data_IF_130440823874
#
_entry.id   IF_130440823874
#
_cell.length_a   1.000
_cell.length_b   1.000
_cell.length_c   1.000
_cell.angle_alpha   90.00
_cell.angle_beta   90.00
_cell.angle_gamma   90.00
#
_symmetry.space_group_name_H-M   'P 1'
#
loop_
_entity.id
_entity.type
_entity.pdbx_description
1 polymer ?
#
# COMPACT_ATOMS: atom_id res chain seq x y z
N UNK A 1 -0.72 -3.59 -26.42
CA UNK A 1 -1.48 -3.61 -25.72
C UNK A 1 -2.46 -4.62 -25.39
N UNK A 2 -2.84 -4.98 -23.55
CA UNK A 2 -3.27 -6.09 -23.08
C UNK A 2 -4.17 -7.22 -24.09
N UNK A 3 -3.99 -7.99 -24.45
CA UNK A 3 -5.07 -9.14 -25.02
C UNK A 3 -6.41 -8.97 -24.60
N UNK A 4 -6.47 -8.88 -22.97
CA UNK A 4 -8.10 -8.06 -22.38
C UNK A 4 -8.62 -7.14 -22.94
N UNK A 5 -7.27 -6.29 -22.72
CA UNK A 5 -8.03 -5.04 -23.79
C UNK A 5 -8.39 -4.98 -24.82
N UNK A 6 -7.77 -5.90 -25.72
CA UNK A 6 -8.54 -5.91 -27.26
C UNK A 6 -9.88 -5.96 -26.93
N UNK A 7 -9.86 -7.60 -26.64
CA UNK A 7 -11.17 -8.09 -26.26
C UNK A 7 -11.98 -7.33 -26.00
N UNK A 8 -11.72 -6.52 -24.34
CA UNK A 8 -13.23 -5.62 -24.03
C UNK A 8 -13.37 -4.75 -25.18
N UNK A 9 -12.27 -4.15 -26.08
CA UNK A 9 -12.99 -3.31 -26.90
C UNK A 9 -13.67 -4.16 -28.34
N UNK A 10 -13.50 -5.15 -28.45
CA UNK A 10 -14.11 -5.99 -29.70
C UNK A 10 -15.92 -6.27 -28.82
N UNK A 11 -15.63 -6.70 -27.90
CA UNK A 11 -17.17 -6.31 -27.31
C UNK A 11 -17.94 -5.46 -26.88
N UNK A 12 -17.11 -4.08 -26.85
CA UNK A 12 -17.81 -2.92 -26.65
C UNK A 12 -18.34 -2.32 -27.98
N UNK A 13 -17.73 -2.92 -28.83
CA UNK A 13 -17.80 -2.45 -30.48
C UNK A 13 -19.02 -3.46 -31.27
N UNK A 14 -19.20 -4.59 -30.60
CA UNK A 14 -20.00 -5.37 -30.88
C UNK A 14 -21.59 -5.08 -30.68
N UNK A 15 -21.18 -4.97 -29.14
CA UNK A 15 -22.55 -4.54 -28.11
C UNK A 15 -23.28 -3.16 -28.70
N UNK A 16 -22.31 -2.40 -29.30
CA UNK A 16 -22.89 -1.22 -30.21
C UNK A 16 -23.72 -1.22 -31.66
N UNK A 17 -22.91 -2.10 -32.28
CA UNK A 17 -23.39 -2.83 -33.40
C UNK A 17 -24.63 -3.51 -33.49
N UNK A 18 -24.82 -4.09 -32.61
CA UNK A 18 -26.36 -5.13 -31.97
C UNK A 18 -27.70 -3.89 -31.48
N UNK A 19 -27.19 -3.02 -30.72
CA UNK A 19 -28.12 -1.62 -30.65
C UNK A 19 -28.38 -1.01 -31.68
N UNK A 20 -27.38 -0.69 -32.69
CA UNK A 20 -28.28 -0.44 -34.07
C UNK A 20 -28.47 -0.88 -35.24
N UNK A 21 -28.78 -2.57 -35.30
CA UNK A 21 -29.53 -3.38 -35.32
C UNK A 21 -30.58 -3.61 -35.23
N UNK A 22 -30.72 -3.55 -33.49
CA UNK A 22 -31.96 -3.35 -33.09
C UNK A 22 -32.75 -2.33 -33.42
N UNK A 23 -32.28 -1.15 -33.06
CA UNK A 23 -32.46 0.37 -33.37
C UNK A 23 -33.47 0.14 -34.96
N UNK A 24 -32.63 -0.32 -35.94
CA UNK A 24 -32.84 -0.21 -37.55
C UNK A 24 -33.79 -1.31 -37.49
N UNK A 25 -34.07 -2.82 -36.91
CA UNK A 25 -34.72 -3.74 -36.88
C UNK A 25 -36.54 -2.86 -36.25
N UNK A 26 -36.54 -2.02 -35.25
CA UNK A 26 -37.58 -1.58 -34.79
C UNK A 26 -38.35 -0.58 -35.69
N UNK A 27 -37.47 -0.05 -36.66
CA UNK A 27 -38.47 0.83 -37.93
C UNK A 27 -39.11 0.27 -38.67
N UNK A 28 -39.03 -1.22 -38.65
CA UNK A 28 -40.13 -2.19 -39.93
C UNK A 28 -41.27 -3.08 -38.93
N UNK A 29 -42.27 -2.55 -39.77
CA UNK A 29 -43.02 -4.13 -39.40
C UNK A 29 -42.75 -4.88 -38.76
N UNK A 30 -43.19 -6.31 -37.89
CA UNK A 30 -42.45 -7.18 -37.54
C UNK A 30 -43.17 -8.64 -38.91
N UNK A 31 -43.27 -8.14 -39.67
CA UNK A 31 -43.82 -9.28 -40.61
C UNK A 31 -42.37 -8.69 -42.12
N UNK A 32 -42.43 -7.76 -42.06
CA UNK A 32 -41.34 -6.98 -43.03
C UNK A 32 -39.84 -6.87 -43.00
N UNK A 33 -39.43 -7.39 -41.95
CA UNK A 33 -37.93 -7.16 -40.83
C UNK A 33 -37.65 -7.77 -42.16
N UNK A 34 -36.20 -7.19 -43.07
CA UNK A 34 -35.65 -7.91 -43.91
C UNK A 34 -34.80 -8.93 -43.26
N UNK A 35 -34.88 -10.20 -43.88
CA UNK A 35 -33.89 -11.21 -43.65
C UNK A 35 -32.29 -11.26 -43.03
N UNK A 36 -31.33 -10.46 -43.44
CA UNK A 36 -30.52 -9.91 -43.58
C UNK A 36 -30.25 -9.05 -42.14
N UNK A 37 -30.69 -8.31 -41.73
CA UNK A 37 -30.66 -8.10 -40.37
C UNK A 37 -31.15 -8.56 -39.06
N UNK A 38 -32.15 -9.52 -39.63
CA UNK A 38 -32.16 -11.13 -38.30
C UNK A 38 -30.58 -11.64 -38.36
N UNK A 39 -30.10 -12.22 -39.35
CA UNK A 39 -29.01 -13.07 -39.78
C UNK A 39 -27.89 -12.43 -39.62
N UNK A 40 -27.82 -10.75 -39.21
CA UNK A 40 -26.61 -10.15 -38.94
C UNK A 40 -26.78 -9.79 -37.29
N UNK A 41 -28.06 -9.80 -36.55
CA UNK A 41 -28.30 -9.53 -35.29
C UNK A 41 -27.72 -11.04 -34.81
N UNK A 42 -28.22 -12.21 -35.32
CA UNK A 42 -27.95 -13.25 -34.56
C UNK A 42 -26.00 -13.47 -34.96
N UNK A 43 -25.61 -13.46 -36.02
CA UNK A 43 -24.16 -13.52 -36.17
C UNK A 43 -23.39 -12.60 -34.84
N UNK A 44 -24.14 -11.40 -34.84
CA UNK A 44 -23.11 -10.38 -33.90
C UNK A 44 -23.65 -11.05 -32.15
N UNK A 45 -24.36 -11.09 -32.04
CA UNK A 45 -24.84 -12.38 -30.79
C UNK A 45 -24.08 -13.16 -30.68
N UNK A 46 -23.60 -14.26 -31.60
CA UNK A 46 -23.01 -15.20 -31.23
C UNK A 46 -21.59 -15.24 -31.03
N UNK A 47 -21.17 -13.99 -31.81
CA UNK A 47 -20.07 -13.50 -31.64
C UNK A 47 -19.77 -12.82 -30.20
N UNK A 48 -20.48 -11.99 -29.57
CA UNK A 48 -20.58 -11.82 -28.55
C UNK A 48 -20.69 -12.63 -27.59
N UNK A 49 -21.33 -14.01 -27.80
CA UNK A 49 -20.91 -15.31 -26.99
C UNK A 49 -19.65 -15.52 -26.73
N UNK A 50 -18.86 -15.40 -28.19
CA UNK A 50 -17.35 -15.90 -28.56
C UNK A 50 -16.77 -15.46 -27.72
N UNK A 51 -17.08 -14.10 -28.09
CA UNK A 51 -16.05 -13.18 -27.29
C UNK A 51 -16.26 -12.97 -25.61
N UNK A 52 -17.41 -13.07 -25.13
CA UNK A 52 -17.31 -13.70 -23.40
C UNK A 52 -16.54 -14.44 -23.07
N UNK A 53 -16.71 -15.83 -23.85
CA UNK A 53 -15.95 -16.95 -23.26
C UNK A 53 -14.80 -16.65 -23.59
N UNK A 54 -13.92 -15.86 -24.71
CA UNK A 54 -12.77 -15.97 -24.73
C UNK A 54 -12.31 -14.94 -23.54
N UNK A 55 -12.80 -13.91 -23.37
CA UNK A 55 -12.51 -12.98 -22.49
C UNK A 55 -12.64 -13.63 -20.56
N UNK A 56 -13.51 -14.38 -20.18
CA UNK A 56 -13.71 -15.71 -19.31
C UNK A 56 -12.73 -16.58 -19.33
N UNK A 57 -12.16 -17.04 -20.28
CA UNK A 57 -11.02 -17.85 -19.84
C UNK A 57 -9.51 -17.38 -19.86
N UNK A 58 -9.38 -16.20 -20.36
CA UNK A 58 -8.45 -15.24 -20.27
C UNK A 58 -8.42 -15.01 -18.50
N UNK A 59 -9.80 -14.49 -17.96
CA UNK A 59 -9.46 -13.80 -16.61
C UNK A 59 -9.69 -15.59 -15.42
N UNK A 60 -9.55 -16.15 -16.22
CA UNK A 60 -9.81 -17.86 -15.15
C UNK A 60 -8.21 -18.49 -14.76
N UNK A 61 -7.04 -18.12 -14.80
CA UNK A 61 -5.66 -17.51 -14.34
C UNK A 61 -5.12 -16.69 -14.49
N UNK A 62 -5.88 -15.11 -14.36
CA UNK A 62 -5.13 -13.96 -14.11
C UNK A 62 -4.85 -14.12 -12.70
N UNK A 63 -3.17 -13.68 -12.41
CA UNK A 63 -2.87 -13.22 -10.95
C UNK A 63 -3.02 -12.17 -11.10
N UNK A 64 -3.68 -11.55 -9.70
CA UNK A 64 -3.57 -10.23 -8.70
C UNK A 64 -2.66 -9.59 -8.98
N UNK A 65 -3.20 -8.45 -9.34
CA UNK A 65 -1.70 -7.43 -9.63
C UNK A 65 -0.75 -7.46 -8.04
N UNK A 66 -0.05 -7.42 -8.63
CA UNK A 66 1.19 -7.27 -7.11
C UNK A 66 0.62 -5.90 -6.51
N UNK A 67 0.32 -5.65 -4.78
CA UNK A 67 -0.28 -4.61 -4.53
C UNK A 67 -1.35 -4.01 -4.68
N UNK A 68 -2.35 -4.72 -5.54
CA UNK A 68 -3.76 -4.04 -6.31
C UNK A 68 -4.58 -3.83 -4.91
N UNK A 69 -4.82 -4.81 -3.99
CA UNK A 69 -5.21 -5.17 -2.90
C UNK A 69 -4.47 -3.62 -1.73
N UNK A 70 -3.57 -3.40 -1.75
CA UNK A 70 -3.31 -2.26 -0.66
C UNK A 70 -3.14 -0.67 -1.39
N UNK A 71 -3.52 -0.72 -2.40
CA UNK A 71 -4.29 0.67 -2.82
C UNK A 71 -5.24 0.57 -2.43
N UNK A 72 -6.22 0.12 -1.39
CA UNK A 72 -7.09 0.59 -0.48
C UNK A 72 -6.97 1.86 0.35
N UNK A 73 -7.48 2.71 0.66
CA UNK A 73 -7.40 4.10 0.65
C UNK A 73 -6.37 4.06 1.96
N UNK A 74 -4.94 4.59 1.63
CA UNK A 74 -4.03 5.33 2.26
C UNK A 74 -3.52 6.72 1.83
N UNK A 75 -4.62 7.71 1.95
CA UNK A 75 -4.02 8.86 1.15
C UNK A 75 -3.95 9.47 2.32
N UNK A 76 -4.55 9.66 3.34
CA UNK A 76 -3.60 10.41 4.32
C UNK A 76 -2.11 10.53 4.68
N UNK A 77 -2.00 9.10 4.41
CA UNK A 77 -0.55 8.88 5.10
C UNK A 77 0.26 9.50 3.60
N UNK A 78 -0.02 9.26 2.19
CA UNK A 78 0.59 9.53 1.09
C UNK A 78 0.63 10.84 1.00
N UNK A 79 -0.57 11.37 1.40
CA UNK A 79 -0.18 13.44 1.37
C UNK A 79 0.55 14.04 2.39
N UNK A 80 0.85 13.35 3.31
CA UNK A 80 1.44 13.91 4.91
C UNK A 80 2.97 13.25 4.55
N UNK A 81 3.23 12.26 3.85
CA UNK A 81 4.71 12.20 3.24
C UNK A 81 4.74 12.95 2.07
N UNK A 82 4.10 13.18 1.02
CA UNK A 82 4.56 14.16 0.01
C UNK A 82 4.54 15.17 0.25
N UNK A 83 4.22 15.73 1.42
CA UNK A 83 4.12 16.98 2.08
C UNK A 83 5.69 16.96 2.55
N UNK A 84 5.66 16.07 3.07
CA UNK A 84 6.99 15.98 3.75
C UNK A 84 8.58 15.90 3.17
N UNK A 85 8.16 15.23 2.07
CA UNK A 85 9.07 14.97 0.67
C UNK A 85 9.30 16.30 -0.14
N UNK A 86 8.49 17.13 -0.39
CA UNK A 86 8.20 18.13 -0.64
C UNK A 86 9.43 19.40 -0.34
N UNK A 87 9.18 19.00 1.23
CA UNK A 87 10.00 20.26 1.84
C UNK A 87 11.25 19.69 2.09
N UNK A 88 11.80 17.98 2.09
CA UNK A 88 13.08 17.66 1.84
C UNK A 88 14.07 17.92 0.28
N UNK A 89 12.53 18.07 -0.78
CA UNK A 89 13.51 18.23 -2.03
C UNK A 89 13.73 19.55 -2.33
N UNK A 90 12.95 20.65 -1.56
CA UNK A 90 13.32 22.07 -1.38
C UNK A 90 14.32 22.66 -0.56
N UNK A 91 15.31 21.97 0.22
CA UNK A 91 16.15 22.14 1.15
C UNK A 91 17.00 22.59 0.45
N UNK A 92 17.99 23.56 1.11
CA UNK A 92 18.77 23.91 0.64
C UNK A 92 20.17 23.15 0.82
N UNK A 93 19.98 22.38 2.31
CA UNK A 93 20.91 21.90 2.95
C UNK A 93 20.28 20.73 2.97
N UNK A 94 20.77 19.81 2.62
CA UNK A 94 20.35 17.76 2.58
C UNK A 94 20.47 17.67 3.73
N UNK A 95 19.67 17.10 4.17
CA UNK A 95 19.09 16.00 5.31
C UNK A 95 18.46 14.62 4.85
N UNK A 96 18.64 14.34 6.27
CA UNK A 96 17.44 13.02 5.85
C UNK A 96 16.47 13.04 6.39
N UNK A 97 15.10 12.71 5.55
CA UNK A 97 14.07 12.60 5.92
C UNK A 97 13.09 11.41 6.37
N UNK A 98 12.87 11.62 7.94
CA UNK A 98 13.32 10.62 8.96
C UNK A 98 11.13 10.55 8.87
N UNK A 99 10.55 9.60 8.61
CA UNK A 99 9.40 9.17 8.51
C UNK A 99 8.84 7.85 9.61
N UNK A 100 8.44 8.47 10.72
CA UNK A 100 7.47 7.85 11.60
C UNK A 100 6.04 6.72 11.23
N UNK A 101 6.46 6.09 11.07
CA UNK A 101 5.09 5.09 10.33
C UNK A 101 4.57 3.80 11.40
N UNK A 102 3.42 4.07 11.76
CA UNK A 102 2.58 3.51 13.06
C UNK A 102 1.42 3.02 12.93
N UNK A 103 1.23 1.46 13.46
CA UNK A 103 -0.49 1.03 13.80
C UNK A 103 -0.34 -0.41 14.18
N UNK A 104 -1.41 -1.13 14.00
CA UNK A 104 -1.43 -2.26 14.56
C UNK A 104 -0.52 -3.26 13.88
N UNK A 105 -0.16 -4.33 14.59
CA UNK A 105 0.66 -5.25 13.83
C UNK A 105 0.21 -6.20 12.66
N UNK A 106 -1.20 -6.03 12.59
CA UNK A 106 -2.14 -6.49 11.23
C UNK A 106 -2.31 -5.36 10.36
N UNK A 107 -1.90 -4.46 9.92
CA UNK A 107 -1.51 -3.26 9.67
C UNK A 107 -1.06 -3.68 8.09
N UNK A 108 0.07 -4.64 8.03
CA UNK A 108 0.82 -4.96 6.92
C UNK A 108 1.65 -4.19 6.26
N UNK A 109 2.83 -3.59 7.51
CA UNK A 109 3.53 -2.43 7.07
C UNK A 109 4.47 -2.42 6.07
N UNK A 110 4.90 -3.89 5.70
CA UNK A 110 6.25 -4.01 4.60
C UNK A 110 5.35 -3.66 3.63
N UNK A 111 3.94 -4.41 3.07
CA UNK A 111 3.34 -3.74 1.72
C UNK A 111 2.95 -2.35 1.96
N UNK A 112 2.50 -1.93 2.63
CA UNK A 112 2.30 -0.33 2.96
C UNK A 112 3.86 0.23 2.15
N UNK A 113 5.21 -0.04 2.75
CA UNK A 113 5.92 0.48 2.25
C UNK A 113 6.09 0.21 1.24
N UNK A 114 6.25 -0.88 0.39
CA UNK A 114 6.19 -1.46 -1.09
C UNK A 114 5.19 -0.09 -2.22
N UNK A 115 3.75 -0.53 -1.11
CA UNK A 115 2.78 0.66 -1.85
C UNK A 115 3.23 1.63 -1.91
N UNK A 116 3.96 3.13 -0.50
CA UNK A 116 4.14 3.62 -0.64
C UNK A 116 5.27 4.80 -1.41
N UNK A 117 6.84 3.31 -1.85
CA UNK A 117 7.61 3.37 -2.51
C UNK A 117 7.03 3.89 -4.17
N UNK A 118 5.73 2.31 -4.38
CA UNK A 118 5.40 2.82 -5.85
C UNK A 118 4.40 3.83 -6.35
N UNK A 119 3.91 3.82 -5.52
CA UNK A 119 2.90 4.61 -5.67
C UNK A 119 3.09 6.38 -5.00
N UNK A 120 3.77 6.69 -4.12
CA UNK A 120 4.13 8.43 -3.95
C UNK A 120 5.29 8.37 -4.13
N UNK A 121 6.36 8.24 -3.63
CA UNK A 121 7.74 8.63 -3.90
C UNK A 121 7.83 8.71 -5.16
N UNK A 122 8.11 7.48 -5.80
CA UNK A 122 7.96 7.44 -7.31
C UNK A 122 7.46 8.59 -8.12
N UNK A 123 6.46 9.35 -7.56
CA UNK A 123 5.88 10.13 -8.56
C UNK A 123 6.33 11.69 -8.03
N UNK A 124 6.60 11.63 -6.72
CA UNK A 124 7.04 12.52 -5.72
C UNK A 124 8.56 13.19 -6.12
N UNK A 125 9.30 11.88 -6.35
CA UNK A 125 11.41 11.75 -7.07
C UNK A 125 10.87 12.74 -8.79
N UNK A 126 10.19 12.42 -9.54
CA UNK A 126 9.79 12.55 -10.70
C UNK A 126 8.95 14.17 -10.81
N UNK A 127 8.24 14.19 -9.84
CA UNK A 127 7.61 15.87 -9.42
C UNK A 127 8.40 16.94 -8.69
N UNK A 128 9.18 16.72 -8.14
CA UNK A 128 10.21 17.39 -7.67
C UNK A 128 11.26 17.25 -7.28
N UNK A 129 12.19 16.32 -8.34
CA UNK A 129 13.82 16.37 -8.22
C UNK A 129 13.81 15.83 -9.62
N UNK A 130 15.26 16.58 -9.94
CA UNK A 130 15.66 15.95 -11.59
C UNK A 130 16.18 15.03 -11.69
N UNK A 131 15.76 13.53 -10.56
CA UNK A 131 16.32 12.49 -10.83
C UNK A 131 15.90 11.90 -11.53
N UNK A 132 16.06 11.15 -12.52
CA UNK A 132 15.74 10.16 -13.97
C UNK A 132 15.62 8.55 -12.82
N UNK A 133 16.17 8.12 -12.66
CA UNK A 133 16.27 7.19 -11.90
C UNK A 133 15.04 6.88 -11.32
N UNK A 134 14.22 5.60 -12.10
CA UNK A 134 12.68 4.47 -11.61
C UNK A 134 13.65 3.69 -10.17
N UNK A 135 15.01 3.59 -10.29
CA UNK A 135 15.43 2.57 -8.87
C UNK A 135 15.17 3.33 -7.32
N UNK A 136 14.77 3.29 -6.90
CA UNK A 136 14.88 3.72 -5.16
C UNK A 136 15.79 2.28 -4.28
N UNK A 137 16.66 2.41 -3.66
CA UNK A 137 17.40 1.07 -3.33
C UNK A 137 16.86 1.16 -1.90
N UNK A 138 16.22 -0.12 -1.69
CA UNK A 138 15.98 -0.32 0.02
C UNK A 138 17.10 -1.00 0.50
N UNK A 139 17.02 -1.01 2.22
CA UNK A 139 17.78 -1.64 3.14
C UNK A 139 16.89 -1.75 4.43
N UNK A 140 17.02 -2.97 4.82
CA UNK A 140 16.18 -3.43 5.96
C UNK A 140 17.21 -3.51 6.94
N UNK A 141 16.69 -2.34 8.03
CA UNK A 141 17.81 -2.64 8.92
C UNK A 141 17.10 -3.41 10.27
N UNK A 142 18.20 -4.98 10.48
CA UNK A 142 17.48 -5.64 11.92
C UNK A 142 16.78 -4.44 12.86
N UNK A 143 16.20 -4.67 13.76
CA UNK A 143 16.08 -4.08 15.20
C UNK A 143 16.50 -5.06 16.05
N UNK A 144 17.76 -4.24 17.06
CA UNK A 144 18.40 -4.97 17.97
C UNK A 144 17.75 -5.52 18.94
N UNK A 145 17.38 -7.05 18.71
CA UNK A 145 16.60 -7.41 20.27
C UNK A 145 16.95 -7.04 21.23
N UNK A 146 18.17 -7.51 21.99
CA UNK A 146 18.34 -6.95 22.98
C UNK A 146 20.14 -6.02 23.25
N UNK A 147 19.84 -5.48 24.26
CA UNK A 147 20.60 -4.33 24.21
C UNK A 147 20.19 -3.98 25.54
N UNK A 148 21.78 -3.77 26.70
CA UNK A 148 21.94 -3.91 27.73
C UNK A 148 22.11 -2.19 28.21
N UNK A 149 22.63 -1.01 27.24
CA UNK A 149 22.02 0.83 27.10
C UNK A 149 21.97 0.81 25.72
N UNK A 150 21.42 2.16 25.75
CA UNK A 150 21.58 2.74 24.90
C UNK A 150 22.36 2.74 23.69
N UNK A 151 23.44 3.24 24.07
CA UNK A 151 24.86 3.58 23.04
C UNK A 151 24.71 2.30 22.23
N UNK A 152 24.46 1.21 22.72
CA UNK A 152 24.38 -0.47 21.83
C UNK A 152 23.54 -0.26 20.82
N UNK A 153 22.43 0.43 21.27
CA UNK A 153 21.35 0.55 20.08
C UNK A 153 21.88 1.21 18.59
N UNK A 154 22.77 2.31 19.22
CA UNK A 154 23.54 3.47 18.06
C UNK A 154 25.03 2.20 17.14
N UNK A 155 25.60 1.68 18.39
CA UNK A 155 26.65 0.66 17.67
C UNK A 155 25.98 -0.27 16.54
N UNK A 156 24.70 -1.00 17.16
CA UNK A 156 24.15 -2.00 16.16
C UNK A 156 23.62 -1.62 14.85
N UNK A 157 23.17 -0.22 15.32
CA UNK A 157 22.15 0.43 14.03
C UNK A 157 23.50 0.75 12.75
N UNK A 158 24.33 0.91 13.41
CA UNK A 158 25.97 1.13 12.63
C UNK A 158 26.22 0.40 11.81
N UNK A 159 26.54 -1.43 13.00
CA UNK A 159 27.33 -2.11 12.59
C UNK A 159 25.86 -3.11 11.25
N UNK A 160 25.34 -2.95 11.97
CA UNK A 160 23.69 -3.92 10.39
C UNK A 160 23.20 -2.93 9.38
N UNK A 161 23.93 -1.34 9.04
CA UNK A 161 23.90 -0.43 8.31
C UNK A 161 25.13 -1.10 7.49
N UNK A 162 26.52 -1.28 8.20
CA UNK A 162 27.58 -1.95 7.87
C UNK A 162 27.59 -2.95 6.58
N UNK A 163 27.03 -3.77 7.33
CA UNK A 163 26.53 -5.15 6.60
C UNK A 163 25.99 -5.42 5.54
N UNK A 164 24.49 -4.69 5.80
CA UNK A 164 23.82 -4.03 4.46
C UNK A 164 24.06 -3.48 3.64
N UNK A 165 25.33 -2.68 3.30
CA UNK A 165 25.60 -1.30 2.51
C UNK A 165 27.16 -2.36 2.08
N UNK A 166 28.06 -3.05 2.89
CA UNK A 166 29.39 -3.19 2.13
C UNK A 166 29.33 -4.58 2.36
N UNK A 167 28.57 -5.14 2.89
CA UNK A 167 28.95 -7.26 3.12
C UNK A 167 30.07 -7.93 3.56
N UNK A 168 30.53 -7.33 4.94
CA UNK A 168 31.27 -7.23 5.81
C UNK A 168 32.69 -6.42 5.60
N UNK A 169 32.62 -5.72 5.06
CA UNK A 169 34.21 -4.43 4.73
C UNK A 169 33.48 -3.36 6.08
N UNK A 170 34.61 -3.42 6.99
CA UNK A 170 34.67 -2.34 8.02
C UNK A 170 34.55 -0.90 7.56
N UNK A 171 33.80 -0.37 7.07
CA UNK A 171 33.60 1.13 7.16
C UNK A 171 33.03 2.20 7.99
N UNK A 172 33.27 3.05 7.76
CA UNK A 172 33.15 4.27 8.66
C UNK A 172 31.14 4.64 8.32
N UNK A 173 30.54 5.34 9.38
CA UNK A 173 29.24 6.34 8.47
C UNK A 173 29.67 7.01 7.34
N UNK A 174 30.76 7.72 7.18
CA UNK A 174 31.33 8.64 6.36
C UNK A 174 31.31 7.45 4.92
N UNK A 175 31.80 6.55 5.16
CA UNK A 175 32.09 5.72 3.84
C UNK A 175 30.72 5.25 3.36
N UNK A 176 29.78 4.58 4.45
CA UNK A 176 28.42 4.27 4.22
C UNK A 176 27.57 5.86 2.99
N UNK A 177 27.75 6.39 4.44
CA UNK A 177 26.99 8.04 2.91
C UNK A 177 27.36 8.24 1.61
N UNK A 178 28.95 7.94 1.70
CA UNK A 178 29.08 8.15 0.38
C UNK A 178 28.67 7.05 -0.95
N UNK A 179 28.95 6.11 -0.06
CA UNK A 179 28.15 4.98 -0.76
C UNK A 179 26.64 4.98 -0.98
N UNK A 180 25.45 5.19 -0.15
CA UNK A 180 24.71 5.64 -0.22
C UNK A 180 24.19 7.04 -1.26
N UNK A 181 25.09 8.08 -1.44
CA UNK A 181 25.01 9.05 -2.14
C UNK A 181 25.32 8.47 -4.01
N UNK A 182 25.87 7.10 -4.09
CA UNK A 182 26.15 7.10 -5.37
C UNK A 182 25.15 6.17 -6.01
N UNK A 183 24.21 5.70 -4.80
CA UNK A 183 23.21 4.79 -5.52
C UNK A 183 22.06 5.34 -6.01
N UNK A 184 21.90 6.94 -5.93
CA UNK A 184 20.46 7.48 -6.29
C UNK A 184 20.05 7.67 -4.54
N UNK A 185 18.59 7.75 -4.77
CA UNK A 185 17.56 7.55 -3.60
C UNK A 185 17.49 6.30 -2.73
N UNK A 186 17.40 6.59 -1.83
CA UNK A 186 17.70 5.47 -0.46
C UNK A 186 16.71 5.45 0.32
N UNK A 187 16.01 4.46 0.36
CA UNK A 187 14.94 4.22 1.83
C UNK A 187 16.13 2.75 2.61
N UNK A 188 15.82 3.45 3.58
CA UNK A 188 16.35 2.66 5.02
C UNK A 188 15.21 2.41 5.60
N UNK A 189 15.12 1.06 6.47
CA UNK A 189 13.64 0.63 7.30
C UNK A 189 13.73 0.22 8.46
N UNK A 190 13.16 0.20 9.27
CA UNK A 190 13.52 -0.70 10.53
C UNK A 190 11.96 -1.14 10.98
N UNK A 191 12.13 -1.81 12.11
CA UNK A 191 10.48 -2.14 12.74
C UNK A 191 10.92 -2.36 14.23
N UNK A 192 10.26 -1.30 14.73
CA UNK A 192 10.16 -1.16 16.45
C UNK A 192 9.02 -2.22 16.60
N UNK A 193 9.10 -3.06 17.56
CA UNK A 193 7.78 -3.74 18.20
C UNK A 193 7.03 -2.91 19.73
N UNK A 194 6.11 -3.49 19.95
CA UNK A 194 5.87 -3.03 21.36
C UNK A 194 6.63 -3.81 22.32
N UNK A 195 7.03 -4.91 22.18
CA UNK A 195 7.85 -5.93 23.21
C UNK A 195 9.11 -5.19 23.31
N UNK A 196 9.63 -4.54 21.99
CA UNK A 196 11.05 -3.96 21.94
C UNK A 196 11.30 -2.96 22.66
N UNK A 197 10.65 -1.98 22.49
CA UNK A 197 10.27 -0.65 23.26
C UNK A 197 10.07 -1.22 24.68
N UNK A 198 9.02 -1.85 25.09
CA UNK A 198 8.74 -2.43 26.65
C UNK A 198 10.34 -2.86 26.94
N UNK A 199 11.09 -3.18 26.47
CA UNK A 199 11.89 -3.60 27.05
C UNK A 199 13.29 -2.60 26.96
N UNK A 200 13.29 -1.56 26.08
CA UNK A 200 14.57 -0.43 26.42
C UNK A 200 13.84 0.81 26.92
N UNK A 201 12.73 0.51 27.55
CA UNK A 201 12.22 1.85 28.11
C UNK A 201 12.07 2.98 27.74
N UNK A 202 11.54 4.16 28.43
CA UNK A 202 11.12 5.25 27.65
C UNK A 202 12.72 6.15 26.89
N UNK A 203 12.32 6.27 25.53
CA UNK A 203 13.72 7.36 25.18
C UNK A 203 13.80 6.45 23.68
N UNK A 204 13.68 5.25 23.29
CA UNK A 204 14.17 4.60 22.37
C UNK A 204 13.73 5.28 21.27
N UNK A 205 12.78 5.52 20.73
CA UNK A 205 12.74 6.12 20.15
C UNK A 205 13.48 7.72 19.67
N UNK A 206 13.66 8.67 20.59
CA UNK A 206 14.44 9.42 20.93
C UNK A 206 15.76 9.18 20.43
N UNK A 207 16.18 8.10 20.96
CA UNK A 207 18.04 7.49 20.78
C UNK A 207 18.06 7.48 19.15
N UNK A 208 16.61 6.47 19.02
CA UNK A 208 17.09 6.34 17.07
C UNK A 208 16.94 7.76 16.06
N UNK A 209 16.10 8.67 16.75
CA UNK A 209 16.09 10.07 16.29
C UNK A 209 17.31 10.98 16.82
N UNK A 210 17.93 10.52 17.91
CA UNK A 210 19.84 10.86 17.56
C UNK A 210 20.71 10.45 17.56
N UNK A 211 20.55 8.99 16.78
CA UNK A 211 21.33 8.39 15.46
C UNK A 211 21.66 8.94 14.38
N UNK A 212 20.71 9.31 13.98
CA UNK A 212 20.01 10.30 12.53
C UNK A 212 20.67 11.56 12.61
N UNK A 213 20.14 12.25 13.45
CA UNK A 213 20.88 13.91 13.64
C UNK A 213 22.31 13.72 13.71
N UNK A 214 23.35 12.85 14.21
CA UNK A 214 24.68 12.68 14.05
C UNK A 214 25.20 11.70 12.85
N UNK A 215 23.92 11.70 12.19
CA UNK A 215 24.70 10.88 10.44
C UNK A 215 25.28 12.16 9.90
N UNK A 216 26.36 11.55 8.89
CA UNK A 216 26.98 12.21 8.29
C UNK A 216 26.33 13.52 7.25
N UNK A 217 27.15 14.36 7.21
CA UNK A 217 26.02 15.85 5.90
C UNK A 217 26.17 14.96 4.65
N UNK A 218 24.35 15.17 4.10
CA UNK A 218 24.51 14.58 2.72
C UNK A 218 25.22 14.88 1.55
N UNK A 219 25.46 14.93 0.90
CA UNK A 219 25.51 14.82 -0.24
C UNK A 219 24.72 16.23 -1.63
N UNK A 220 24.72 17.06 -2.14
CA UNK A 220 23.89 17.64 -3.26
C UNK A 220 23.48 16.61 -3.79
N UNK A 221 21.78 16.98 -3.83
CA UNK A 221 20.94 15.81 -4.59
C UNK A 221 21.23 14.65 -3.96
N UNK A 222 21.60 13.96 -2.84
CA UNK A 222 21.40 12.72 -2.17
C UNK A 222 19.71 12.41 -1.41
N UNK A 223 19.16 11.67 -1.85
CA UNK A 223 18.19 11.36 -1.18
C UNK A 223 17.91 10.54 0.08
N UNK A 224 17.82 10.49 1.33
CA UNK A 224 17.96 9.31 1.91
C UNK A 224 16.82 9.39 2.96
N UNK A 225 15.75 8.44 2.82
CA UNK A 225 14.57 8.03 3.41
C UNK A 225 14.72 7.09 4.57
N UNK A 226 14.62 7.67 5.60
CA UNK A 226 14.59 6.70 6.86
C UNK A 226 13.36 6.54 7.33
N UNK A 227 12.58 4.79 7.52
CA UNK A 227 11.34 4.67 8.50
C UNK A 227 11.42 3.94 9.43
N UNK A 228 10.85 4.39 10.45
CA UNK A 228 10.81 3.75 11.46
C UNK A 228 9.40 2.83 11.71
N UNK A 229 9.47 2.06 11.77
CA UNK A 229 7.96 1.27 11.49
C UNK A 229 8.07 0.75 13.39
N UNK A 230 6.89 1.38 13.61
CA UNK A 230 6.19 0.96 15.03
C UNK A 230 5.09 0.26 14.89
N UNK A 231 4.67 -1.31 15.54
CA UNK A 231 4.32 -2.33 15.53
C UNK A 231 3.50 -2.66 16.67
N UNK A 232 2.41 -1.84 16.56
CA UNK A 232 1.56 -1.95 18.13
C UNK A 232 1.07 -3.32 18.11
N UNK A 233 1.86 -4.52 19.22
CA UNK A 233 1.55 -5.72 18.93
C UNK A 233 -0.18 -6.08 20.09
N UNK A 234 -0.75 -6.58 19.50
CA UNK A 234 -2.27 -7.04 20.15
C UNK A 234 -2.05 -8.87 20.42
N UNK A 235 -1.52 -9.14 22.04
CA UNK A 235 -1.81 -10.33 22.26
C UNK A 235 -3.48 -10.93 22.22
N UNK A 236 -3.84 -11.65 21.33
CA UNK A 236 -5.09 -12.13 21.68
C UNK A 236 -5.32 -13.38 22.60
N UNK A 237 -4.43 -14.17 22.67
CA UNK A 237 -4.41 -15.45 23.71
C UNK A 237 -3.71 -15.08 24.44
N UNK A 238 -3.91 -13.86 25.53
CA UNK A 238 -2.90 -14.07 26.55
C UNK A 238 -4.03 -13.55 27.62
N UNK A 239 -3.84 -13.97 28.66
CA UNK A 239 -4.63 -13.58 30.16
C UNK A 239 -4.73 -11.94 30.03
N UNK A 240 -5.65 -11.80 31.20
CA UNK A 240 -6.38 -10.17 30.56
C UNK A 240 -5.57 -9.50 31.82
N UNK A 241 -4.28 -9.85 32.11
CA UNK A 241 -3.22 -9.20 33.04
C UNK A 241 -2.42 -8.70 31.86
N UNK A 242 -1.47 -9.66 30.87
CA UNK A 242 -0.87 -9.38 29.98
C UNK A 242 -1.60 -8.85 29.03
N UNK A 243 -2.75 -8.68 28.57
CA UNK A 243 -3.37 -7.85 27.44
C UNK A 243 -3.56 -6.34 27.84
N UNK A 244 -3.86 -6.23 28.86
CA UNK A 244 -3.85 -4.77 29.85
C UNK A 244 -2.58 -4.09 29.33
N UNK A 245 -1.68 -4.89 30.25
CA UNK A 245 -0.30 -4.38 29.77
C UNK A 245 0.71 -4.00 28.66
N UNK A 246 0.43 -5.22 27.60
CA UNK A 246 0.52 -4.56 25.95
C UNK A 246 -0.56 -3.39 25.88
N UNK A 247 -1.22 -3.32 26.32
CA UNK A 247 -2.47 -2.01 25.84
C UNK A 247 -2.11 -1.08 26.16
N UNK A 248 -1.58 -0.62 27.97
CA UNK A 248 -0.95 0.22 28.34
C UNK A 248 0.54 0.59 28.06
N UNK A 249 1.35 -0.30 27.56
CA UNK A 249 2.28 -0.09 26.47
C UNK A 249 1.95 1.10 25.11
N UNK A 250 1.22 -0.04 24.53
CA UNK A 250 0.75 1.08 23.03
C UNK A 250 0.25 2.05 23.37
N UNK A 251 -0.69 2.69 24.19
CA UNK A 251 -0.96 3.91 24.56
C UNK A 251 0.08 4.64 25.01
N UNK A 252 1.33 4.30 25.46
CA UNK A 252 2.36 5.04 26.03
C UNK A 252 3.28 5.56 24.54
N UNK A 253 3.35 4.06 23.99
CA UNK A 253 3.87 4.69 22.56
C UNK A 253 3.23 5.62 21.50
N UNK A 254 2.07 5.25 21.32
CA UNK A 254 1.19 6.44 20.67
C UNK A 254 1.37 7.81 21.42
N UNK A 255 1.38 7.79 22.86
CA UNK A 255 1.87 9.19 23.56
C UNK A 255 3.04 9.97 23.07
N UNK A 256 3.91 9.31 23.05
CA UNK A 256 5.59 9.62 23.26
C UNK A 256 5.85 9.84 21.24
N UNK A 257 4.79 9.45 20.40
CA UNK A 257 4.77 9.45 18.60
C UNK A 257 3.69 10.75 19.01
N UNK A 258 3.14 10.84 19.37
CA UNK A 258 2.05 11.92 19.46
C UNK A 258 2.65 13.16 19.80
N UNK A 259 3.68 13.39 21.17
CA UNK A 259 4.09 14.32 21.91
C UNK A 259 5.11 14.94 20.57
N UNK A 260 6.13 13.93 20.18
CA UNK A 260 6.87 14.00 19.14
C UNK A 260 6.51 14.80 17.80
N UNK A 261 5.63 14.62 17.35
CA UNK A 261 4.72 15.01 16.46
C UNK A 261 4.03 16.33 16.61
N UNK A 262 3.80 17.18 17.43
CA UNK A 262 3.45 18.16 18.13
C UNK A 262 4.54 18.94 18.57
N UNK A 263 5.53 18.33 19.02
CA UNK A 263 7.11 19.44 19.22
C UNK A 263 7.26 19.59 17.18
N UNK A 264 6.75 18.98 16.37
CA UNK A 264 7.22 19.22 15.15
C UNK A 264 9.17 18.71 15.19
N UNK A 265 9.48 17.93 15.87
CA UNK A 265 10.76 17.21 15.69
C UNK A 265 12.13 18.40 16.48
N UNK A 266 11.46 19.49 16.58
CA UNK A 266 11.92 20.60 16.61
C UNK A 266 13.42 20.85 17.77
N UNK A 267 14.15 19.64 18.46
CA UNK A 267 15.12 19.36 19.10
C UNK A 267 16.16 18.84 17.97
N UNK A 268 15.52 18.23 16.80
CA UNK A 268 16.52 17.75 15.80
C UNK A 268 16.63 18.84 14.63
N UNK A 269 17.49 19.19 14.34
CA UNK A 269 18.04 20.40 13.57
C UNK A 269 18.72 19.43 11.77
N UNK A 270 19.13 18.68 12.31
CA UNK A 270 19.78 17.55 10.86
C UNK A 270 18.88 16.65 10.43
N UNK A 271 17.51 16.45 10.82
CA UNK A 271 16.57 15.67 10.09
C UNK A 271 15.39 16.78 9.93
N UNK A 272 14.48 15.79 8.73
CA UNK A 272 13.29 16.41 8.73
C UNK A 272 12.46 15.47 8.78
N UNK A 273 11.63 15.40 10.11
CA UNK A 273 11.24 14.59 10.72
C UNK A 273 9.65 14.60 10.34
N UNK A 274 8.75 13.68 10.03
CA UNK A 274 7.31 13.36 10.56
C UNK A 274 6.79 12.58 10.72
N UNK A 275 5.67 12.27 11.80
CA UNK A 275 4.84 11.29 11.73
C UNK A 275 3.73 11.01 10.57
N UNK A 276 3.78 9.83 9.92
CA UNK A 276 2.47 9.65 9.00
C UNK A 276 1.02 9.19 10.17
N UNK A 277 -0.11 9.71 9.59
CA UNK A 277 -0.93 9.39 10.03
C UNK A 277 -1.36 8.21 10.49
N UNK A 278 -1.93 7.48 11.89
CA UNK A 278 -1.97 6.33 12.15
C UNK A 278 -2.54 4.62 11.19
N UNK A 279 -1.67 3.89 11.24
CA UNK A 279 -2.16 2.91 10.25
C UNK A 279 -3.28 2.02 10.72
N UNK A 280 -5.01 2.39 10.49
CA UNK A 280 -5.47 2.16 10.73
C UNK A 280 -6.47 1.08 10.28
N UNK A 281 -7.58 0.76 10.77
CA UNK A 281 -8.12 -0.65 10.16
C UNK A 281 -9.04 0.00 8.98
N UNK A 282 -9.49 -0.24 7.93
CA UNK A 282 -10.15 0.24 6.74
C UNK A 282 -11.49 0.13 6.97
N UNK A 283 -12.16 1.49 6.52
CA UNK A 283 -13.71 1.33 6.60
C UNK A 283 -13.92 0.92 5.37
N UNK A 284 -15.04 0.35 5.64
CA UNK A 284 -16.29 0.05 3.97
C UNK A 284 -16.10 1.02 2.97
N UNK A 285 -16.30 1.87 3.41
CA UNK A 285 -16.27 3.18 2.19
C UNK A 285 -15.46 3.45 1.48
N UNK A 286 -14.03 3.44 1.76
CA UNK A 286 -12.59 2.81 1.48
C UNK A 286 -12.32 2.25 0.38
N UNK A 287 -12.81 0.74 0.99
CA UNK A 287 -12.92 -0.42 0.06
C UNK A 287 -13.79 -0.25 -1.19
N UNK A 288 -15.12 0.13 -1.02
CA UNK A 288 -16.04 0.37 -2.39
C UNK A 288 -15.44 1.29 -3.25
N UNK A 289 -14.39 2.43 -2.34
CA UNK A 289 -14.01 3.61 -3.58
C UNK A 289 -12.80 2.91 -3.78
N UNK A 290 -12.03 1.86 -3.49
CA UNK A 290 -11.14 1.36 -4.21
C UNK A 290 -11.57 0.22 -5.66
N UNK A 291 -12.62 -0.52 -4.94
CA UNK A 291 -13.10 -1.00 -6.05
C UNK A 291 -13.77 -0.23 -7.09
N UNK A 292 -13.80 1.04 -7.09
CA UNK A 292 -14.60 2.16 -8.60
C UNK A 292 -13.47 2.15 -9.02
N UNK A 293 -12.21 1.82 -8.68
CA UNK A 293 -10.80 3.13 -8.48
C UNK A 293 -10.51 2.10 -10.85
N UNK A 294 -9.96 3.12 -10.98
CA UNK A 294 -9.37 2.65 -12.42
C UNK A 294 -8.88 1.06 -12.71
N UNK A 295 -7.77 1.13 -11.83
CA UNK A 295 -7.35 0.49 -11.74
C UNK A 295 -7.81 -1.52 -11.37
N UNK A 296 -8.92 -1.32 -10.37
CA UNK A 296 -9.60 -2.63 -10.43
C UNK A 296 -10.79 -2.62 -11.42
N UNK A 297 -11.74 -1.47 -11.58
CA UNK A 297 -12.23 -1.67 -12.87
C UNK A 297 -11.88 -2.30 -14.48
N UNK A 298 -10.01 -1.99 -14.27
CA UNK A 298 -9.02 -2.69 -15.51
C UNK A 298 -9.27 -4.12 -15.13
N UNK A 299 -8.82 -4.32 -14.35
CA UNK A 299 -8.82 -5.76 -13.50
C UNK A 299 -9.60 -6.55 -13.43
N UNK A 300 -11.09 -6.31 -13.04
CA UNK A 300 -11.94 -7.01 -12.81
C UNK A 300 -13.45 -6.78 -13.83
N UNK A 301 -13.11 -5.84 -14.25
CA UNK A 301 -13.80 -5.23 -15.66
C UNK A 301 -15.27 -4.24 -14.88
N UNK A 302 -15.39 -3.46 -15.87
CA UNK A 302 -16.07 -2.24 -15.86
C UNK A 302 -17.73 -2.81 -15.36
N UNK A 303 -18.24 -3.65 -15.72
CA UNK A 303 -19.14 -4.18 -16.04
C UNK A 303 -19.99 -5.02 -14.10
N UNK A 304 -18.93 -5.95 -13.71
CA UNK A 304 -18.78 -6.36 -12.66
C UNK A 304 -18.56 -5.61 -11.07
N UNK A 305 -18.50 -4.27 -11.38
CA UNK A 305 -17.82 -3.25 -10.29
C UNK A 305 -18.94 -3.23 -9.37
N UNK A 306 -20.72 -3.18 -9.97
CA UNK A 306 -21.32 -3.75 -8.70
C UNK A 306 -21.90 -4.62 -7.86
N UNK A 307 -21.46 -5.52 -8.79
CA UNK A 307 -21.16 -6.98 -7.80
C UNK A 307 -20.07 -6.97 -7.12
N UNK A 308 -18.63 -6.43 -7.36
CA UNK A 308 -17.92 -6.27 -6.46
C UNK A 308 -18.21 -5.77 -5.34
N UNK A 309 -18.95 -4.83 -5.24
CA UNK A 309 -19.43 -3.64 -4.18
C UNK A 309 -20.04 -4.32 -3.33
N UNK A 310 -21.61 -4.94 -3.85
CA UNK A 310 -22.53 -5.91 -2.61
C UNK A 310 -21.75 -6.98 -2.40
N UNK A 311 -20.76 -7.12 -3.05
CA UNK A 311 -19.57 -8.73 -2.22
C UNK A 311 -19.05 -8.60 -0.98
N UNK A 312 -18.52 -6.45 -0.92
CA UNK A 312 -17.51 -6.28 -0.36
C UNK A 312 -18.58 -5.86 1.11
N UNK A 313 -20.06 -5.53 0.31
CA UNK A 313 -20.87 -5.21 1.66
C UNK A 313 -20.96 -5.85 2.28
N UNK A 314 -21.48 -7.24 2.09
CA UNK A 314 -21.55 -8.18 2.44
C UNK A 314 -20.61 -8.67 3.45
N UNK A 315 -19.49 -8.90 3.18
CA UNK A 315 -18.47 -8.83 3.76
C UNK A 315 -18.16 -8.06 5.01
N UNK A 316 -18.29 -6.63 4.58
CA UNK A 316 -18.39 -6.08 6.06
C UNK A 316 -19.66 -5.97 7.38
N UNK A 317 -20.66 -6.37 6.63
CA UNK A 317 -21.84 -6.77 7.42
C UNK A 317 -21.28 -7.66 8.01
N UNK A 318 -20.96 -8.68 7.99
CA UNK A 318 -20.89 -10.26 8.63
C UNK A 318 -19.30 -10.23 9.41
N UNK A 319 -18.56 -9.19 8.87
CA UNK A 319 -17.41 -8.39 10.25
C UNK A 319 -18.11 -7.69 11.26
N UNK A 320 -18.93 -7.01 10.91
CA UNK A 320 -19.21 -6.01 11.67
C UNK A 320 -20.28 -7.07 12.55
N UNK A 321 -20.76 -7.93 12.59
CA UNK A 321 -21.79 -9.36 13.24
C UNK A 321 -20.41 -9.74 14.04
N UNK A 322 -19.89 -10.08 13.56
CA UNK A 322 -18.84 -11.03 14.34
C UNK A 322 -17.61 -10.26 15.83
N UNK A 323 -17.30 -9.45 14.70
CA UNK A 323 -15.78 -8.52 15.61
C UNK A 323 -16.53 -7.02 16.18
N UNK A 324 -17.69 -6.84 15.79
CA UNK A 324 -18.83 -5.63 16.47
C UNK A 324 -17.36 -4.41 16.38
N UNK A 325 -17.04 -4.22 14.40
CA UNK A 325 -16.01 -2.82 14.41
C UNK A 325 -16.86 -3.02 13.10
N UNK A 326 -16.78 -1.34 12.61
CA UNK A 326 -17.07 -0.99 11.85
C UNK A 326 -15.74 -0.75 10.82
N UNK A 327 -14.49 -1.41 11.00
CA UNK A 327 -13.22 -1.16 9.91
C UNK A 327 -12.66 -2.64 10.18
N UNK A 328 -11.98 -3.07 9.65
CA UNK A 328 -11.37 -4.35 9.32
C UNK A 328 -10.14 -4.32 9.00
N UNK A 329 -8.56 -4.76 9.77
CA UNK A 329 -7.40 -5.04 9.32
C UNK A 329 -6.85 -4.86 8.08
N UNK A 330 -6.35 -4.65 7.46
CA UNK A 330 -5.65 -4.77 6.26
C UNK A 330 -5.10 -6.14 5.95
N UNK A 331 -4.60 -6.49 7.02
CA UNK A 331 -4.57 -8.30 6.53
C UNK A 331 -5.78 -9.05 6.57
N UNK A 332 -6.45 -9.04 7.01
CA UNK A 332 -8.08 -9.85 6.93
C UNK A 332 -8.56 -9.44 6.21
N UNK A 333 -8.58 -7.95 5.32
CA UNK A 333 -8.81 -7.54 4.43
C UNK A 333 -8.46 -8.18 3.21
N UNK A 334 -7.02 -8.06 3.38
CA UNK A 334 -6.14 -8.48 2.15
C UNK A 334 -6.51 -10.28 1.60
N UNK A 335 -6.34 -11.03 2.76
CA UNK A 335 -7.24 -12.06 2.41
C UNK A 335 -8.74 -12.31 2.15
N UNK A 336 -9.58 -11.55 2.27
CA UNK A 336 -10.74 -11.49 1.75
C UNK A 336 -11.03 -11.21 0.41
N UNK A 337 -10.26 -10.26 0.03
CA UNK A 337 -10.56 -9.34 -1.01
C UNK A 337 -9.56 -10.69 -2.31
N UNK A 338 -8.67 -11.08 -1.97
CA UNK A 338 -7.53 -12.09 -2.54
C UNK A 338 -9.06 -13.39 -2.80
N UNK A 339 -9.73 -13.83 -1.88
CA UNK A 339 -10.93 -14.81 -1.97
C UNK A 339 -11.55 -14.26 -2.96
N UNK A 340 -12.33 -13.02 -2.65
CA UNK A 340 -13.49 -12.34 -3.81
C UNK A 340 -12.68 -12.19 -4.69
N UNK A 341 -11.63 -12.17 -5.23
CA UNK A 341 -11.23 -11.58 -6.87
C UNK A 341 -10.06 -13.10 -7.34
N UNK A 342 -10.04 -14.13 -6.59
CA UNK A 342 -9.72 -15.15 -6.78
C UNK A 342 -11.02 -16.73 -7.49
N UNK A 343 -12.00 -16.43 -6.11
CA UNK A 343 -13.25 -17.33 -6.16
C UNK A 343 -13.94 -16.34 -6.84
N UNK A 344 -13.63 -15.88 -8.42
CA UNK A 344 -15.04 -15.89 -8.92
C UNK A 344 -16.21 -16.36 -8.91
N UNK A 345 -16.87 -15.75 -7.72
CA UNK A 345 -18.46 -16.66 -7.04
C UNK A 345 -19.24 -17.76 -8.00
N UNK A 346 -18.94 -19.04 -7.80
CA UNK A 346 -19.34 -19.88 -8.29
C UNK A 346 -21.38 -19.51 -7.90
N UNK A 347 -21.71 -18.97 -8.95
CA UNK A 347 -23.28 -18.42 -9.24
C UNK A 347 -24.03 -19.73 -8.75
N UNK A 348 -24.77 -19.52 -7.94
CA UNK A 348 -26.13 -20.05 -7.56
C UNK A 348 -26.85 -19.43 -8.04
N UNK A 349 -27.40 -20.05 -9.37
CA UNK A 349 -28.18 -19.48 -10.27
C UNK A 349 -29.41 -20.54 -10.45
N UNK A 350 -30.11 -19.79 -9.60
CA UNK A 350 -31.77 -20.36 -9.70
C UNK A 350 -32.14 -21.73 -9.88
N UNK A 351 -32.94 -21.59 -8.58
CA UNK A 351 -34.30 -22.10 -8.46
C UNK A 351 -34.30 -23.90 -10.37
N UNK A 352 -34.45 -24.22 -9.77
CA UNK A 352 -35.52 -25.68 -9.91
C UNK A 352 -36.74 -26.11 -8.81
#
# INVERSE_FOLDING_TARGET
MDEIESIEKQIENTEKNILLIEERISDYIPTDVPLGLIKNERALRARLIGLNKRRDNLQKGRDIPPLLLYLVNRRNQYEKFTEAFKILSNNPDPKPLLCIIHGDQFQCHDTFLESLVKVSLHENIKKYTNITTKVVKKYHLEWPPRMKNIEELKNKLEDNLEKEVFYDISASKEDINERLSSIGPVIIHTYLNTTDWQQHKSGIIENFLEFWQNWPKLNPNQYLIICLFIKYQVKQNMGLWKRYKFWSCNRKIQRSIKDLSLCGFTKFDRIIGVVLPELQGIMQTEVESWARSKKVKKYWGKKNIQYLIHTIQDMFDNWEKEQASDTMPMSYLDQQLTNILNGKVTIKGDIS
#
